data_IF_365031229272
#
_entry.id   IF_365031229272
#
_cell.length_a   1.000
_cell.length_b   1.000
_cell.length_c   1.000
_cell.angle_alpha   90.00
_cell.angle_beta   90.00
_cell.angle_gamma   90.00
#
_symmetry.space_group_name_H-M   'P 1'
#
loop_
_entity.id
_entity.type
_entity.pdbx_description
1 polymer ?
#
# COMPACT_ATOMS: atom_id res chain seq x y z
N UNK A 1 -5.32 -17.51 -5.96
CA UNK A 1 -3.80 -17.24 -5.78
C UNK A 1 -3.41 -16.12 -5.33
N UNK A 2 -2.88 -16.43 -4.21
CA UNK A 2 -3.08 -15.35 -2.91
C UNK A 2 -2.32 -14.06 -2.78
N UNK A 3 -3.02 -12.81 -2.62
CA UNK A 3 -2.29 -11.52 -2.89
C UNK A 3 -1.67 -11.53 -1.15
N UNK A 4 -0.80 -10.46 -1.13
CA UNK A 4 -0.05 -10.01 -0.37
C UNK A 4 -1.52 -10.31 1.13
N UNK A 5 -1.54 -10.19 2.32
CA UNK A 5 -2.63 -9.31 3.21
C UNK A 5 -2.03 -9.47 4.37
N UNK A 6 -2.25 -8.08 5.02
CA UNK A 6 -1.49 -7.13 6.15
C UNK A 6 -2.32 -7.30 6.35
N UNK A 7 -2.43 -6.92 8.07
CA UNK A 7 -3.74 -6.85 8.68
C UNK A 7 -2.71 -6.00 10.49
N UNK A 8 -3.43 -5.22 10.86
CA UNK A 8 -2.64 -4.49 11.81
C UNK A 8 -1.14 -4.46 11.91
N UNK A 9 -0.33 -4.02 10.92
CA UNK A 9 0.62 -4.14 10.68
C UNK A 9 1.76 -2.54 10.65
N UNK A 10 2.69 -2.12 10.81
CA UNK A 10 3.36 -0.76 11.01
C UNK A 10 4.24 -1.04 10.43
N UNK A 11 4.85 -0.24 9.20
CA UNK A 11 6.04 -0.47 8.32
C UNK A 11 6.87 1.04 8.96
N UNK A 12 8.03 0.88 8.80
CA UNK A 12 8.65 1.89 9.68
C UNK A 12 9.90 2.58 8.75
N UNK A 13 10.27 3.08 7.67
CA UNK A 13 11.51 3.77 7.04
C UNK A 13 12.04 2.36 5.73
N UNK A 14 10.69 2.13 5.76
CA UNK A 14 11.04 0.68 4.08
C UNK A 14 10.75 1.63 3.08
N UNK A 15 11.49 0.76 2.05
CA UNK A 15 11.30 1.48 0.67
C UNK A 15 10.68 -0.27 -0.08
N UNK A 16 9.51 0.41 -0.57
CA UNK A 16 8.85 -0.60 -1.77
C UNK A 16 8.85 -0.33 -3.32
N UNK A 17 10.42 0.24 -3.51
CA UNK A 17 10.29 0.49 -4.64
C UNK A 17 10.26 -0.14 -6.11
N UNK A 18 9.48 -0.07 -6.97
CA UNK A 18 9.04 -1.02 -7.61
C UNK A 18 8.44 -2.61 -7.55
N UNK A 19 7.93 -2.33 -6.43
CA UNK A 19 7.01 -3.23 -5.71
C UNK A 19 5.78 -3.39 -6.48
N UNK A 20 5.31 -4.78 -6.18
CA UNK A 20 3.59 -5.24 -7.64
C UNK A 20 2.95 -5.43 -5.70
N UNK A 21 2.46 -4.61 -5.41
CA UNK A 21 1.27 -4.80 -4.53
C UNK A 21 0.00 -5.50 -4.99
N UNK A 22 -0.44 -5.39 -6.63
CA UNK A 22 -1.79 -5.74 -7.28
C UNK A 22 -2.28 -7.19 -6.37
N UNK A 23 -3.68 -6.41 -6.30
CA UNK A 23 -4.68 -7.28 -5.62
C UNK A 23 -4.31 -7.64 -3.99
N UNK A 24 -3.21 -6.86 -3.50
CA UNK A 24 -2.85 -6.85 -2.08
C UNK A 24 -3.95 -6.17 -1.19
N UNK A 25 -4.24 -6.82 0.07
CA UNK A 25 -5.09 -6.25 0.75
C UNK A 25 -4.60 -5.77 2.43
N UNK A 26 -4.18 -4.80 2.33
CA UNK A 26 -4.45 -3.81 3.78
C UNK A 26 -5.59 -3.30 4.55
N UNK A 27 -5.67 -4.36 5.86
CA UNK A 27 -6.29 -3.93 6.72
C UNK A 27 -5.25 -3.15 8.31
N UNK A 28 -6.07 -1.70 8.61
CA UNK A 28 -5.96 -0.96 9.60
C UNK A 28 -4.22 -1.16 9.70
N UNK A 29 -3.42 -0.64 8.74
CA UNK A 29 -2.09 -0.56 8.83
C UNK A 29 -1.37 0.73 8.27
N UNK A 30 -0.12 1.17 9.62
CA UNK A 30 0.49 2.67 8.98
C UNK A 30 1.55 2.21 9.05
N UNK A 31 1.90 2.80 7.59
CA UNK A 31 3.49 3.36 6.84
C UNK A 31 3.96 4.75 7.94
N UNK A 32 5.10 4.17 7.92
CA UNK A 32 5.71 5.98 8.56
C UNK A 32 7.25 6.20 7.64
N UNK A 33 7.40 7.14 7.20
CA UNK A 33 8.44 7.54 6.70
C UNK A 33 8.92 6.34 5.48
N UNK A 34 8.25 6.13 4.87
CA UNK A 34 8.12 4.56 3.74
C UNK A 34 8.43 5.74 2.63
N UNK A 35 9.46 4.64 1.51
CA UNK A 35 9.11 5.06 0.10
C UNK A 35 8.20 3.87 -0.70
N UNK A 36 7.40 4.63 -1.42
CA UNK A 36 6.53 3.87 -2.70
C UNK A 36 7.04 4.45 -3.84
N UNK A 37 7.96 4.30 -4.39
CA UNK A 37 7.99 4.81 -6.06
C UNK A 37 8.22 4.04 -6.70
N UNK A 38 7.48 4.34 -7.83
CA UNK A 38 7.15 3.17 -8.86
C UNK A 38 6.54 2.09 -8.75
N UNK A 39 5.59 2.05 -6.89
CA UNK A 39 4.64 0.40 -7.24
C UNK A 39 3.61 0.31 -7.82
N UNK A 40 2.80 -0.67 -7.92
CA UNK A 40 1.79 -1.16 -8.44
C UNK A 40 0.76 -1.61 -7.29
N UNK A 41 -0.27 -0.91 -7.62
CA UNK A 41 -1.64 -1.38 -6.38
C UNK A 41 -2.72 -1.41 -6.85
N UNK A 42 -2.72 -2.27 -8.25
CA UNK A 42 -3.92 -2.18 -8.72
C UNK A 42 -5.06 -3.06 -8.71
N UNK A 43 -5.58 -2.77 -8.20
CA UNK A 43 -6.60 -3.67 -7.41
C UNK A 43 -6.39 -4.19 -6.10
N UNK A 44 -5.49 -3.28 -5.64
CA UNK A 44 -5.55 -3.29 -3.91
C UNK A 44 -6.51 -2.98 -2.66
N UNK A 45 -6.81 -3.42 -2.38
CA UNK A 45 -7.46 -2.93 -0.87
C UNK A 45 -7.07 -2.18 0.18
N UNK A 46 -7.19 -0.64 0.15
CA UNK A 46 -6.63 -0.25 1.56
C UNK A 46 -8.14 0.12 3.03
N UNK A 47 -7.90 -0.86 3.33
CA UNK A 47 -8.88 -0.50 4.69
C UNK A 47 -8.21 0.03 5.48
N UNK A 48 -8.72 1.30 6.36
CA UNK A 48 -8.21 1.62 7.18
C UNK A 48 -6.90 2.37 7.31
N UNK A 49 -6.55 2.14 6.12
CA UNK A 49 -4.50 2.70 5.85
C UNK A 49 -4.26 4.15 6.15
N UNK A 50 -3.09 4.63 6.60
CA UNK A 50 -2.46 5.48 6.56
C UNK A 50 -1.23 5.77 6.42
N UNK A 51 -0.91 6.99 5.75
CA UNK A 51 0.46 6.98 4.98
C UNK A 51 0.95 8.13 6.14
N UNK A 52 1.69 8.50 6.63
CA UNK A 52 2.96 9.61 6.93
C UNK A 52 4.16 9.56 7.15
N UNK A 53 4.25 10.54 6.59
CA UNK A 53 5.75 11.11 6.07
C UNK A 53 6.47 10.12 5.14
N UNK A 54 5.42 9.67 4.25
CA UNK A 54 5.86 8.87 2.80
C UNK A 54 6.32 9.67 1.81
N UNK A 55 7.01 9.09 1.25
CA UNK A 55 6.95 9.42 -0.51
C UNK A 55 6.37 8.60 -1.11
N UNK A 56 5.26 9.07 -1.95
CA UNK A 56 4.23 8.41 -2.62
C UNK A 56 4.41 9.00 -4.52
N UNK A 57 5.35 8.33 -5.31
CA UNK A 57 5.62 9.20 -5.72
C UNK A 57 5.36 8.14 -7.80
N UNK A 58 4.33 8.61 -8.36
CA UNK A 58 4.14 7.57 -9.54
C UNK A 58 3.40 6.25 -9.09
N UNK A 59 2.18 6.80 -8.14
CA UNK A 59 1.47 5.46 -7.49
C UNK A 59 0.14 6.11 -8.08
N UNK A 60 -0.89 5.10 -8.79
CA UNK A 60 -2.08 5.74 -8.83
C UNK A 60 -2.83 5.43 -7.93
N UNK A 61 -3.61 5.94 -7.08
CA UNK A 61 -4.98 5.54 -6.12
C UNK A 61 -6.03 5.37 -6.65
N UNK A 62 -6.20 5.30 -8.10
CA UNK A 62 -7.17 5.73 -8.96
C UNK A 62 -7.76 3.92 -9.03
N UNK A 63 -7.07 3.44 -8.99
CA UNK A 63 -6.98 1.87 -9.42
C UNK A 63 -6.83 0.76 -8.07
N UNK A 64 -7.21 1.35 -6.86
CA UNK A 64 -7.38 0.58 -6.02
C UNK A 64 -8.78 0.29 -5.52
N UNK A 65 -9.51 -0.79 -5.19
CA UNK A 65 -10.58 -1.25 -4.90
C UNK A 65 -11.15 -0.44 -3.89
N UNK A 66 -12.11 0.33 -4.38
CA UNK A 66 -13.09 1.03 -3.38
C UNK A 66 -14.30 0.03 -2.56
N UNK A 67 -13.92 -0.39 -1.46
CA UNK A 67 -15.41 -1.01 -0.52
C UNK A 67 -17.11 -0.01 -0.73
N UNK A 68 -17.95 -0.66 -1.56
CA UNK A 68 -19.25 0.14 -1.89
C UNK A 68 -20.21 -0.62 -0.15
#
# INVERSE_FOLDING_TARGET
MDGFEFENCLFISCSFERTNFNDAVFTSCTFKNCSFTICKIDEATLNDVSFSDCRLMGIDFTSVNDFY
#
